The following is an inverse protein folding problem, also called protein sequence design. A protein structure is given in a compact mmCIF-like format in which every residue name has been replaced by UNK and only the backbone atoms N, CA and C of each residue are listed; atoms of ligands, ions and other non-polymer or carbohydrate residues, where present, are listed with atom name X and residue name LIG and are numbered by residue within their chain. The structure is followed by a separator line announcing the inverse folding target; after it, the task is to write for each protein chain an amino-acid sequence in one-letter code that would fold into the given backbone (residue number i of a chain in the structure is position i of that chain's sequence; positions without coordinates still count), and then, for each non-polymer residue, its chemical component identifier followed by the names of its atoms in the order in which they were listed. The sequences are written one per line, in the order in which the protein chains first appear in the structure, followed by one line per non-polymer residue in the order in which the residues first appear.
data_IF_641041644913
#
_entry.id   IF_641041644913
#
_cell.length_a   1.000
_cell.length_b   1.000
_cell.length_c   1.000
_cell.angle_alpha   90.00
_cell.angle_beta   90.00
_cell.angle_gamma   90.00
#
_symmetry.space_group_name_H-M   'P 1'
#
loop_
_entity.id
_entity.type
_entity.pdbx_description
1 polymer ?
#
# COMPACT_ATOMS: atom_id res chain seq x y z
N UNK A 1 -70.08 71.14 7.72
CA UNK A 1 -69.08 72.27 8.44
C UNK A 1 -67.56 71.97 8.03
N UNK A 2 -67.05 72.56 7.55
CA UNK A 2 -65.70 72.39 7.46
C UNK A 2 -64.69 71.12 7.10
N UNK A 3 -64.33 70.58 5.45
CA UNK A 3 -63.02 70.37 5.49
C UNK A 3 -61.96 71.03 5.47
N UNK A 4 -60.58 70.39 5.71
CA UNK A 4 -59.11 71.86 5.83
C UNK A 4 -58.79 70.26 5.03
N UNK A 5 -57.43 70.18 4.04
CA UNK A 5 -56.07 69.13 3.93
C UNK A 5 -55.52 69.96 4.14
N UNK A 6 -54.31 69.42 4.45
CA UNK A 6 -52.68 69.87 4.06
C UNK A 6 -52.02 68.49 4.09
N UNK A 7 -51.17 68.05 2.81
CA UNK A 7 -50.31 67.90 2.71
C UNK A 7 -49.03 67.97 2.93
N UNK A 8 -48.39 67.53 4.16
CA UNK A 8 -46.94 68.75 3.83
C UNK A 8 -46.04 67.30 4.47
N UNK A 9 -45.17 66.85 3.61
CA UNK A 9 -43.84 65.79 3.96
C UNK A 9 -43.76 65.12 4.63
N UNK A 10 -43.32 63.69 3.91
CA UNK A 10 -42.51 63.53 3.25
C UNK A 10 -40.94 64.34 3.32
N UNK A 11 -40.40 64.18 4.37
CA UNK A 11 -39.29 63.82 4.60
C UNK A 11 -38.48 63.68 5.71
N UNK A 12 -38.15 62.45 6.16
CA UNK A 12 -37.00 61.81 6.97
C UNK A 12 -37.55 59.92 7.20
N UNK A 13 -37.27 59.27 5.40
CA UNK A 13 -36.57 58.70 5.28
C UNK A 13 -35.44 59.17 5.55
N UNK A 14 -34.21 57.82 6.27
CA UNK A 14 -32.76 58.11 6.18
C UNK A 14 -32.58 57.98 7.56
N UNK A 15 -32.39 57.83 8.53
CA UNK A 15 -31.44 57.80 10.04
C UNK A 15 -32.26 57.83 11.26
N UNK A 16 -32.80 56.41 11.48
CA UNK A 16 -32.21 55.93 12.90
C UNK A 16 -32.58 54.72 12.96
N UNK A 17 -31.65 54.25 12.03
CA UNK A 17 -30.64 52.61 11.86
C UNK A 17 -30.31 52.31 13.04
N UNK A 18 -30.27 52.65 14.09
CA UNK A 18 -29.95 52.18 15.45
C UNK A 18 -30.99 52.13 16.47
N UNK A 19 -31.89 51.22 16.52
CA UNK A 19 -32.65 50.99 17.88
C UNK A 19 -33.39 49.73 17.57
N UNK A 20 -32.82 48.74 18.29
CA UNK A 20 -33.58 47.68 18.64
C UNK A 20 -34.29 46.37 17.66
N UNK A 21 -32.68 46.31 17.26
CA UNK A 21 -32.57 44.38 16.48
C UNK A 21 -32.89 43.97 17.96
N UNK A 22 -33.98 43.08 18.04
CA UNK A 22 -33.96 41.84 19.36
C UNK A 22 -35.53 41.52 19.24
N UNK A 23 -36.04 40.48 18.34
CA UNK A 23 -37.20 40.06 18.05
C UNK A 23 -36.78 38.67 17.08
N UNK A 24 -35.73 37.79 17.93
CA UNK A 24 -35.70 36.48 17.11
C UNK A 24 -36.97 35.70 17.80
N UNK A 25 -37.58 34.65 17.06
CA UNK A 25 -38.14 34.09 17.13
C UNK A 25 -37.87 32.92 18.12
N UNK A 26 -38.14 32.97 19.36
CA UNK A 26 -38.14 31.81 20.17
C UNK A 26 -39.28 30.34 19.31
N UNK A 27 -37.96 30.01 18.38
CA UNK A 27 -38.73 28.82 17.97
C UNK A 27 -37.89 27.66 18.81
N UNK A 28 -38.41 27.17 19.60
CA UNK A 28 -37.75 25.79 20.68
C UNK A 28 -37.44 24.91 19.72
N UNK A 29 -36.05 25.02 19.23
CA UNK A 29 -35.60 24.07 18.94
C UNK A 29 -35.55 22.68 19.87
N UNK A 30 -36.11 21.41 19.68
CA UNK A 30 -36.23 20.35 20.44
C UNK A 30 -34.85 20.03 20.17
N UNK A 31 -34.09 20.12 21.15
CA UNK A 31 -32.34 19.50 21.28
C UNK A 31 -32.36 17.95 20.88
N UNK A 32 -31.79 17.24 20.41
CA UNK A 32 -31.28 16.39 19.65
C UNK A 32 -32.26 15.05 21.05
N UNK A 33 -32.89 14.72 20.81
CA UNK A 33 -33.20 13.45 21.79
C UNK A 33 -32.67 12.37 21.85
N UNK A 34 -32.14 11.75 23.26
CA UNK A 34 -31.48 10.76 23.05
C UNK A 34 -32.06 9.85 21.97
N UNK A 35 -31.31 9.57 21.32
CA UNK A 35 -31.30 8.08 20.49
C UNK A 35 -31.21 6.96 20.95
N UNK A 36 -32.03 6.33 20.92
CA UNK A 36 -31.98 4.84 21.81
C UNK A 36 -30.83 4.48 21.02
N UNK A 37 -29.85 4.02 21.85
CA UNK A 37 -28.89 2.69 21.28
C UNK A 37 -29.80 1.97 20.32
N UNK A 38 -29.11 1.81 19.31
CA UNK A 38 -29.53 0.66 18.23
C UNK A 38 -29.14 -0.62 18.82
N UNK A 39 -29.88 -1.46 18.64
CA UNK A 39 -29.34 -3.19 19.31
C UNK A 39 -28.60 -3.06 18.51
N UNK A 40 -27.08 -4.16 19.20
CA UNK A 40 -25.62 -4.33 18.55
C UNK A 40 -26.37 -5.22 17.46
N UNK A 41 -26.12 -4.86 16.39
CA UNK A 41 -26.16 -5.34 15.08
C UNK A 41 -25.27 -6.78 15.30
N UNK A 42 -25.55 -7.94 15.50
CA UNK A 42 -24.24 -9.31 15.38
C UNK A 42 -23.94 -8.81 14.19
N UNK A 43 -22.88 -8.51 14.09
CA UNK A 43 -21.85 -8.45 12.61
C UNK A 43 -20.96 -9.87 13.02
N UNK A 44 -22.25 -10.09 11.95
CA UNK A 44 -21.31 -11.92 11.80
C UNK A 44 -20.00 -11.88 11.54
N UNK A 45 -19.20 -12.70 12.48
CA UNK A 45 -18.00 -12.49 12.43
C UNK A 45 -17.15 -12.55 10.55
N UNK A 46 -16.37 -11.67 10.14
CA UNK A 46 -16.03 -11.73 8.55
C UNK A 46 -15.60 -12.97 8.38
N UNK A 47 -16.79 -14.20 8.07
CA UNK A 47 -15.92 -15.33 7.08
C UNK A 47 -15.54 -14.99 6.30
N UNK A 48 -14.96 -13.95 5.73
CA UNK A 48 -14.77 -14.06 3.99
C UNK A 48 -13.26 -13.19 3.99
N UNK A 49 -12.34 -13.97 4.97
CA UNK A 49 -11.25 -13.44 5.24
C UNK A 49 -10.47 -15.15 5.16
N UNK A 50 -9.92 -15.18 3.38
CA UNK A 50 -9.40 -16.12 2.71
C UNK A 50 -9.08 -15.90 1.80
N UNK A 51 -7.25 -16.35 2.17
CA UNK A 51 -6.12 -16.46 0.91
C UNK A 51 -6.75 -16.69 -0.04
N UNK A 52 -7.02 -18.08 -0.36
CA UNK A 52 -7.80 -18.05 -1.73
C UNK A 52 -8.17 -17.79 -2.94
N UNK A 53 -9.41 -16.43 -2.79
CA UNK A 53 -9.62 -15.72 -3.18
C UNK A 53 -8.56 -15.13 -4.26
N UNK A 54 -7.58 -13.96 -3.60
CA UNK A 54 -6.69 -13.64 -4.68
C UNK A 54 -5.15 -14.33 -4.75
N UNK A 55 -5.26 -15.28 -3.88
CA UNK A 55 -3.45 -16.22 -3.92
C UNK A 55 -4.07 -17.46 -4.19
N UNK A 56 -2.94 -18.09 -4.85
CA UNK A 56 -2.94 -19.32 -4.56
C UNK A 56 -1.40 -20.02 -3.35
N UNK A 57 -1.63 -20.94 -2.85
CA UNK A 57 -0.19 -21.36 -2.15
C UNK A 57 0.98 -21.86 -2.92
N UNK A 58 1.93 -20.64 -2.31
CA UNK A 58 3.22 -21.34 -3.44
C UNK A 58 3.54 -22.80 -3.85
N UNK A 59 3.96 -23.14 -4.45
CA UNK A 59 4.15 -24.87 -4.83
C UNK A 59 5.98 -24.95 -5.37
N UNK A 60 6.66 -25.68 -4.59
CA UNK A 60 8.17 -26.11 -5.19
C UNK A 60 7.94 -26.18 -6.45
N UNK A 61 7.12 -26.23 -6.90
CA UNK A 61 7.64 -26.92 -8.60
C UNK A 61 7.75 -24.84 -9.24
N UNK A 62 9.01 -25.60 -9.79
CA UNK A 62 9.24 -24.11 -10.83
C UNK A 62 7.96 -23.40 -11.83
N UNK A 63 7.58 -22.51 -11.79
CA UNK A 63 7.01 -21.88 -13.03
C UNK A 63 7.51 -20.64 -13.60
N UNK A 64 7.14 -19.90 -14.92
CA UNK A 64 7.57 -19.19 -15.78
C UNK A 64 6.60 -17.85 -14.92
N UNK A 65 7.42 -16.40 -15.02
CA UNK A 65 6.68 -15.20 -14.66
C UNK A 65 5.07 -15.28 -15.47
N UNK A 66 4.46 -14.13 -15.83
CA UNK A 66 2.83 -14.43 -16.14
C UNK A 66 3.52 -14.11 -17.88
N UNK A 67 2.72 -13.58 -18.37
CA UNK A 67 2.56 -13.68 -20.19
C UNK A 67 3.62 -12.12 -20.30
N UNK A 68 3.32 -11.33 -19.47
CA UNK A 68 4.11 -10.17 -19.41
C UNK A 68 5.54 -9.53 -19.05
N UNK A 69 5.57 -10.79 -18.13
CA UNK A 69 7.20 -11.33 -17.63
C UNK A 69 6.71 -10.65 -16.41
N UNK A 70 5.78 -10.53 -15.44
CA UNK A 70 5.40 -10.01 -13.63
C UNK A 70 5.77 -11.44 -13.30
N UNK A 71 6.41 -11.23 -12.02
CA UNK A 71 6.76 -12.09 -10.99
C UNK A 71 5.66 -12.32 -9.69
N UNK A 72 4.52 -13.03 -9.57
CA UNK A 72 3.90 -13.99 -9.08
C UNK A 72 3.87 -14.22 -7.94
N UNK A 73 5.22 -15.00 -7.74
CA UNK A 73 5.21 -15.83 -6.60
C UNK A 73 6.49 -15.32 -5.54
N UNK A 74 6.03 -15.21 -4.39
CA UNK A 74 6.80 -14.48 -3.42
C UNK A 74 6.46 -15.29 -2.12
N UNK A 75 7.62 -15.33 -1.32
CA UNK A 75 7.78 -15.34 0.12
C UNK A 75 7.23 -13.91 0.79
N UNK A 76 5.96 -14.12 1.47
CA UNK A 76 5.74 -12.56 1.83
C UNK A 76 5.70 -12.66 3.53
N UNK A 77 5.95 -11.97 4.00
CA UNK A 77 6.06 -11.78 5.97
C UNK A 77 5.02 -10.94 5.84
N UNK A 78 4.41 -11.66 7.02
CA UNK A 78 3.12 -10.97 8.07
C UNK A 78 3.84 -9.33 8.14
N UNK A 79 3.17 -8.33 7.78
CA UNK A 79 3.16 -6.95 8.14
C UNK A 79 3.47 -6.33 9.48
N UNK A 80 5.35 -5.85 9.41
CA UNK A 80 5.46 -4.85 10.54
C UNK A 80 4.64 -4.05 10.45
N UNK A 81 4.16 -3.85 12.07
CA UNK A 81 3.30 -2.35 12.28
C UNK A 81 3.89 -1.34 12.17
N UNK A 82 3.30 -0.45 11.83
CA UNK A 82 3.84 0.97 11.98
C UNK A 82 2.74 2.11 12.02
N UNK A 83 3.40 3.42 12.71
CA UNK A 83 2.25 4.14 12.85
C UNK A 83 2.62 5.21 11.98
N UNK A 84 1.82 5.21 10.76
CA UNK A 84 1.90 6.21 10.10
C UNK A 84 0.92 6.33 9.51
N UNK A 85 0.08 8.16 9.25
CA UNK A 85 -0.93 9.12 9.47
C UNK A 85 -0.91 9.02 7.73
N UNK A 86 0.21 9.46 7.33
CA UNK A 86 0.29 10.13 5.57
C UNK A 86 1.71 9.14 4.86
N UNK A 87 1.16 9.41 3.86
CA UNK A 87 2.25 9.00 2.84
C UNK A 87 3.30 9.72 2.45
N UNK A 88 3.30 10.90 2.28
CA UNK A 88 3.84 11.81 2.21
C UNK A 88 5.52 12.07 3.18
N UNK A 89 5.41 11.33 3.86
CA UNK A 89 6.80 11.33 4.35
C UNK A 89 7.84 9.93 4.40
N UNK A 90 7.06 9.49 3.12
CA UNK A 90 8.37 8.10 2.44
C UNK A 90 9.13 9.02 1.39
N UNK A 91 10.50 9.99 1.90
CA UNK A 91 11.46 10.52 1.41
C UNK A 91 12.67 9.28 1.59
N UNK A 92 13.58 9.26 0.46
CA UNK A 92 14.48 8.39 0.50
C UNK A 92 15.18 8.08 1.89
N UNK A 93 15.25 9.24 2.81
CA UNK A 93 16.20 8.85 3.91
C UNK A 93 15.19 8.35 4.98
N UNK A 94 13.68 8.34 4.98
CA UNK A 94 13.32 7.78 5.80
C UNK A 94 12.98 6.27 5.15
N UNK A 95 12.46 6.08 3.79
CA UNK A 95 12.67 4.69 3.86
C UNK A 95 14.07 4.00 3.95
N UNK A 96 15.27 4.87 3.67
CA UNK A 96 16.16 4.01 3.89
C UNK A 96 16.69 3.43 5.97
N UNK A 97 16.36 4.82 6.25
CA UNK A 97 16.28 4.20 7.56
C UNK A 97 15.09 3.11 8.35
N UNK A 98 14.29 3.40 8.11
CA UNK A 98 12.83 2.99 8.39
C UNK A 98 13.06 1.10 7.60
N UNK A 99 13.90 0.42 6.51
CA UNK A 99 13.99 -0.72 5.97
C UNK A 99 15.04 -0.83 6.90
N UNK A 100 15.99 -0.52 7.05
CA UNK A 100 17.46 -0.71 8.22
C UNK A 100 17.14 -1.40 9.40
N UNK A 101 16.36 -0.33 10.29
CA UNK A 101 15.67 -0.81 11.31
C UNK A 101 14.82 -1.84 11.70
N UNK A 102 14.21 -2.15 10.52
CA UNK A 102 12.89 -3.55 11.22
C UNK A 102 13.48 -4.44 9.45
N UNK A 103 14.70 -4.60 9.56
CA UNK A 103 15.43 -5.69 8.73
C UNK A 103 14.78 -6.82 9.16
N UNK A 104 14.43 -8.39 8.65
CA UNK A 104 14.74 -9.59 9.30
C UNK A 104 15.57 -9.85 8.96
N UNK A 105 16.73 -9.49 8.27
CA UNK A 105 18.09 -10.08 8.57
C UNK A 105 19.11 -9.41 7.35
N UNK A 106 20.31 -9.37 8.38
CA UNK A 106 21.46 -8.34 8.00
C UNK A 106 22.14 -9.23 6.50
N UNK A 107 21.76 -10.44 6.39
CA UNK A 107 22.25 -10.73 4.86
C UNK A 107 21.10 -10.89 4.17
N UNK A 108 21.43 -9.90 3.28
CA UNK A 108 20.26 -10.00 1.86
C UNK A 108 19.94 -10.45 1.20
N UNK A 109 20.61 -11.77 1.05
CA UNK A 109 20.68 -13.46 0.15
C UNK A 109 20.07 -13.95 1.03
N UNK A 110 19.41 -13.75 2.64
CA UNK A 110 18.94 -15.07 2.79
C UNK A 110 17.40 -15.14 2.34
N UNK A 111 16.94 -16.33 1.78
CA UNK A 111 15.69 -17.12 1.63
C UNK A 111 15.35 -18.07 2.78
N UNK A 112 14.00 -17.36 3.33
CA UNK A 112 12.86 -17.38 4.92
C UNK A 112 12.28 -18.77 4.11
N UNK A 113 12.23 -19.65 4.87
CA UNK A 113 11.09 -21.29 4.76
C UNK A 113 9.95 -20.84 4.66
N UNK A 114 9.37 -21.30 4.12
CA UNK A 114 7.68 -21.10 4.33
C UNK A 114 6.82 -21.43 5.13
N UNK A 115 6.24 -21.04 5.61
CA UNK A 115 5.43 -21.34 7.01
C UNK A 115 7.00 -21.28 8.71
N UNK A 116 7.53 -20.45 8.63
CA UNK A 116 8.67 -20.07 9.36
C UNK A 116 7.93 -18.68 10.01
N UNK A 117 8.95 -18.86 11.16
CA UNK A 117 8.62 -17.43 11.94
C UNK A 117 10.47 -16.49 12.59
N UNK A 118 9.94 -15.28 11.99
CA UNK A 118 11.27 -14.47 12.53
C UNK A 118 10.45 -13.51 13.46
N UNK A 119 11.64 -12.75 13.97
CA UNK A 119 11.21 -11.87 14.76
C UNK A 119 12.12 -10.48 14.20
N UNK A 120 10.93 -9.48 13.45
CA UNK A 120 11.13 -7.68 13.57
C UNK A 120 11.04 -6.79 14.53
N UNK A 121 11.71 -6.43 15.46
CA UNK A 121 11.85 -5.60 16.53
C UNK A 121 11.18 -6.19 17.48
N UNK A 122 10.23 -6.18 17.79
CA UNK A 122 9.30 -7.06 19.21
C UNK A 122 8.05 -7.84 18.34
N UNK A 123 8.02 -8.03 17.28
CA UNK A 123 7.16 -8.25 16.86
C UNK A 123 7.67 -10.18 15.91
N UNK A 124 6.74 -11.08 16.18
CA UNK A 124 7.06 -12.73 15.93
C UNK A 124 6.16 -12.73 14.71
N UNK A 125 6.62 -12.82 13.60
CA UNK A 125 5.84 -12.27 11.97
C UNK A 125 6.36 -14.32 11.12
N UNK A 126 5.48 -14.34 10.64
CA UNK A 126 5.40 -15.57 9.98
C UNK A 126 5.60 -15.29 8.68
N UNK A 127 6.31 -16.50 7.86
CA UNK A 127 6.34 -16.23 5.96
C UNK A 127 5.49 -17.04 5.64
N UNK A 128 4.98 -16.63 4.16
CA UNK A 128 3.79 -17.18 3.84
C UNK A 128 4.61 -17.76 2.23
N UNK A 129 4.26 -18.53 1.50
CA UNK A 129 4.65 -18.31 0.05
C UNK A 129 3.23 -18.55 -0.82
N UNK A 130 3.58 -17.96 -1.74
CA UNK A 130 2.31 -17.22 -2.26
C UNK A 130 2.34 -16.65 -3.81
N UNK A 131 1.37 -17.39 -4.54
CA UNK A 131 1.10 -16.99 -6.06
C UNK A 131 0.12 -15.93 -6.24
N UNK A 132 0.61 -15.10 -6.54
CA UNK A 132 -0.30 -14.04 -7.19
C UNK A 132 -1.83 -14.46 -8.40
N UNK A 133 -2.53 -14.09 -8.04
CA UNK A 133 -3.74 -14.64 -9.60
C UNK A 133 -3.62 -13.76 -10.50
N UNK A 134 -3.26 -12.35 -9.84
CA UNK A 134 -2.98 -10.83 -10.93
C UNK A 134 -1.22 -11.01 -11.20
N UNK A 135 -1.02 -10.22 -11.90
CA UNK A 135 0.50 -9.24 -12.51
C UNK A 135 1.18 -8.66 -11.61
N UNK A 136 0.24 -8.25 -10.17
CA UNK A 136 0.55 -7.60 -9.01
C UNK A 136 0.20 -8.45 -7.66
N UNK A 137 0.92 -8.49 -6.87
CA UNK A 137 1.01 -8.40 -5.54
C UNK A 137 0.31 -7.31 -4.65
N UNK A 138 -0.99 -7.70 -4.24
CA UNK A 138 -1.95 -7.05 -3.46
C UNK A 138 -2.11 -7.28 -1.67
N UNK A 139 -0.74 -6.55 -1.20
CA UNK A 139 -1.04 -6.56 0.02
C UNK A 139 -2.21 -6.13 1.00
N UNK A 140 -2.58 -5.27 0.45
CA UNK A 140 -4.10 -5.21 1.62
C UNK A 140 -4.83 -6.36 1.61
N UNK A 141 -5.35 -6.91 -0.06
CA UNK A 141 -5.87 -8.22 -0.11
C UNK A 141 -5.25 -9.28 0.91
N UNK A 142 -3.92 -9.62 1.00
CA UNK A 142 -2.89 -9.89 1.78
C UNK A 142 -3.58 -10.44 3.27
N UNK A 143 -2.66 -9.18 3.82
CA UNK A 143 -2.97 -8.67 5.12
C UNK A 143 -4.49 -8.60 5.58
N UNK A 144 -5.67 -8.21 4.55
CA UNK A 144 -7.09 -8.77 5.08
C UNK A 144 -7.63 -10.37 5.50
N UNK A 145 -6.87 -11.04 4.42
CA UNK A 145 -7.11 -12.07 4.19
C UNK A 145 -6.33 -13.22 5.85
N UNK A 146 -5.20 -12.60 6.09
CA UNK A 146 -4.81 -13.37 7.28
C UNK A 146 -5.28 -12.60 8.61
N UNK A 147 -6.48 -11.65 8.60
CA UNK A 147 -6.34 -10.69 9.60
C UNK A 147 -5.56 -10.05 10.26
N UNK A 148 -4.66 -9.20 9.81
CA UNK A 148 -4.00 -8.23 9.92
C UNK A 148 -3.50 -6.69 9.47
N UNK A 149 -3.19 -5.83 10.29
CA UNK A 149 -3.42 -4.47 9.63
C UNK A 149 -3.35 -4.20 8.85
N UNK A 150 -4.32 -3.59 7.90
CA UNK A 150 -3.84 -2.87 6.89
C UNK A 150 -3.27 -2.04 6.03
N UNK A 151 -3.05 -1.21 7.14
CA UNK A 151 -2.86 0.19 6.78
C UNK A 151 -1.62 0.63 8.18
N UNK A 152 -0.81 1.35 8.18
CA UNK A 152 0.60 1.33 8.79
C UNK A 152 1.35 0.27 8.96
N UNK A 153 1.75 -0.84 7.48
CA UNK A 153 2.53 -1.63 7.60
C UNK A 153 3.61 -1.48 6.73
N UNK A 154 4.77 -2.14 7.26
CA UNK A 154 5.34 -2.51 6.21
C UNK A 154 5.78 -4.21 6.06
N UNK A 155 5.96 -4.59 4.85
CA UNK A 155 6.18 -5.83 4.51
C UNK A 155 7.30 -6.18 3.66
N UNK A 156 8.23 -7.49 4.23
CA UNK A 156 8.81 -7.90 3.43
C UNK A 156 8.61 -9.06 2.39
N UNK A 157 9.67 -8.53 1.55
CA UNK A 157 8.80 -9.77 0.58
C UNK A 157 10.44 -10.73 -0.17
N UNK A 158 10.48 -12.10 -0.48
CA UNK A 158 11.47 -12.77 -1.22
C UNK A 158 10.79 -13.28 -2.00
N UNK A 159 11.79 -13.68 -3.16
CA UNK A 159 11.69 -14.64 -4.57
C UNK A 159 12.99 -15.12 -4.68
N UNK A 160 12.84 -15.87 -5.52
CA UNK A 160 14.15 -16.57 -6.59
C UNK A 160 13.66 -16.62 -7.60
N UNK A 161 14.86 -16.12 -8.11
CA UNK A 161 14.65 -16.42 -9.69
C UNK A 161 15.91 -17.43 -10.45
N UNK A 162 15.13 -18.18 -11.55
CA UNK A 162 16.61 -19.39 -11.77
C UNK A 162 16.81 -19.04 -13.50
N UNK A 163 17.80 -18.39 -13.83
CA UNK A 163 18.09 -17.81 -15.37
C UNK A 163 18.62 -19.72 -15.87
N UNK A 164 18.45 -19.69 -16.85
CA UNK A 164 19.18 -20.98 -17.76
C UNK A 164 20.41 -20.55 -18.21
N UNK A 165 21.03 -19.14 -18.36
CA UNK A 165 22.23 -18.63 -18.47
C UNK A 165 22.21 -17.40 -18.05
N UNK A 166 23.36 -16.78 -17.99
CA UNK A 166 23.91 -15.23 -17.83
C UNK A 166 22.85 -14.26 -18.49
N UNK A 167 22.15 -13.77 -17.88
CA UNK A 167 21.73 -12.63 -18.93
C UNK A 167 22.12 -11.11 -18.40
N UNK A 168 23.30 -10.28 -18.67
CA UNK A 168 23.61 -8.92 -18.95
C UNK A 168 22.55 -7.75 -19.42
N UNK A 169 23.14 -6.65 -18.73
CA UNK A 169 22.36 -5.16 -19.15
C UNK A 169 21.37 -5.43 -18.90
N UNK A 170 20.24 -5.84 -18.17
CA UNK A 170 18.87 -6.48 -17.71
C UNK A 170 18.49 -5.63 -16.62
N UNK A 171 17.11 -5.00 -16.52
CA UNK A 171 16.71 -3.51 -15.96
C UNK A 171 15.59 -4.63 -14.93
N UNK A 172 15.60 -4.08 -13.47
CA UNK A 172 14.08 -4.46 -12.75
C UNK A 172 13.54 -3.13 -12.73
N UNK A 173 12.37 -4.13 -13.53
CA UNK A 173 11.24 -2.60 -13.22
C UNK A 173 9.92 -2.92 -12.23
N UNK A 174 9.50 -2.20 -11.39
CA UNK A 174 8.84 -2.16 -10.59
C UNK A 174 7.73 -0.73 -10.36
N UNK A 175 6.36 -1.13 -9.82
CA UNK A 175 5.39 -0.40 -9.70
C UNK A 175 5.04 -0.62 -7.86
N UNK A 176 4.55 0.66 -7.25
CA UNK A 176 4.44 0.15 -5.81
C UNK A 176 3.34 1.38 -5.11
N UNK A 177 2.52 1.29 -4.73
CA UNK A 177 1.88 1.99 -3.66
C UNK A 177 1.86 1.65 -2.45
N UNK A 178 3.02 2.57 -1.57
CA UNK A 178 3.52 3.80 -1.94
C UNK A 178 4.61 3.78 -2.04
N UNK A 179 5.35 3.36 -0.87
CA UNK A 179 6.74 2.98 -0.77
C UNK A 179 7.49 1.98 -1.17
N UNK A 180 8.45 1.31 -1.71
CA UNK A 180 9.58 0.20 -1.73
C UNK A 180 11.11 0.35 -1.56
N UNK A 181 11.25 -0.46 -1.49
CA UNK A 181 13.23 -0.82 -1.96
C UNK A 181 13.62 -2.01 -2.22
N UNK A 182 14.41 -2.02 -3.37
CA UNK A 182 14.72 -3.57 -3.78
C UNK A 182 15.85 -4.06 -3.74
N UNK A 183 16.10 -5.33 -3.70
CA UNK A 183 17.39 -5.82 -3.70
C UNK A 183 17.88 -6.99 -5.05
N UNK A 184 18.44 -7.14 -5.30
CA UNK A 184 19.12 -7.99 -6.53
C UNK A 184 20.14 -8.93 -5.71
N UNK A 185 20.33 -10.20 -5.27
CA UNK A 185 21.79 -10.88 -4.78
C UNK A 185 22.58 -10.07 -3.70
N UNK A 186 21.75 -9.31 -2.73
CA UNK A 186 22.14 -8.80 -1.70
C UNK A 186 22.62 -7.37 -2.09
N UNK A 187 22.14 -7.06 -3.52
CA UNK A 187 22.67 -6.03 -3.80
C UNK A 187 21.83 -4.78 -3.86
N UNK A 188 21.59 -3.33 -3.20
CA UNK A 188 20.54 -2.53 -4.09
C UNK A 188 20.43 -2.12 -5.50
N UNK A 189 19.15 -2.54 -6.06
CA UNK A 189 18.71 -2.50 -7.13
C UNK A 189 18.01 -1.06 -7.44
N UNK A 190 17.43 -0.75 -6.50
CA UNK A 190 16.27 0.38 -6.66
C UNK A 190 15.68 0.66 -5.46
N UNK A 191 14.81 2.29 -5.48
CA UNK A 191 13.86 2.45 -4.26
C UNK A 191 12.95 3.45 -5.46
N UNK A 192 11.84 3.12 -4.34
CA UNK A 192 10.62 4.06 -5.07
C UNK A 192 9.78 4.47 -4.08
N UNK A 193 10.58 6.29 -3.53
CA UNK A 193 9.98 7.15 -3.04
C UNK A 193 9.02 7.83 -2.85
N UNK A 194 7.77 8.21 -2.08
CA UNK A 194 7.03 9.20 -2.33
C UNK A 194 5.83 8.55 -1.85
N UNK A 195 4.69 9.47 -2.00
CA UNK A 195 2.90 8.80 -2.03
C UNK A 195 2.76 8.56 -3.45
N UNK A 196 2.90 7.26 -3.63
CA UNK A 196 2.82 6.58 -5.11
C UNK A 196 1.60 5.94 -5.41
N UNK A 197 0.66 6.06 -6.16
CA UNK A 197 0.10 4.90 -7.14
C UNK A 197 0.80 3.72 -7.70
N UNK A 198 0.49 2.44 -7.62
CA UNK A 198 0.95 1.18 -8.25
C UNK A 198 0.69 1.60 -9.70
N UNK A 199 1.72 1.75 -11.11
CA UNK A 199 2.04 2.04 -12.04
C UNK A 199 2.93 0.97 -12.71
N UNK A 200 2.37 -0.03 -13.63
CA UNK A 200 3.69 -0.95 -14.09
C UNK A 200 4.99 -0.23 -14.23
N UNK A 201 6.26 -0.76 -13.98
CA UNK A 201 7.43 0.06 -14.43
C UNK A 201 7.45 1.44 -14.30
N UNK A 202 7.41 1.87 -13.17
CA UNK A 202 7.01 3.33 -12.79
C UNK A 202 8.62 3.67 -12.63
N UNK A 203 9.17 3.11 -12.11
CA UNK A 203 10.70 2.90 -12.00
C UNK A 203 11.62 2.08 -12.30
N UNK A 204 12.84 2.15 -12.63
CA UNK A 204 13.61 0.89 -13.14
C UNK A 204 14.86 1.38 -12.78
N UNK A 205 15.57 -0.11 -12.39
CA UNK A 205 16.99 0.29 -11.62
C UNK A 205 17.85 1.08 -12.93
N UNK A 206 19.16 0.88 -12.30
CA UNK A 206 20.47 1.17 -13.63
C UNK A 206 20.34 -0.36 -14.03
N UNK A 207 21.36 -0.72 -15.12
CA UNK A 207 21.63 -2.05 -15.42
C UNK A 207 22.32 -3.06 -14.87
N UNK A 208 21.71 -4.15 -14.58
CA UNK A 208 21.87 -5.54 -13.82
C UNK A 208 22.64 -6.24 -14.43
N UNK A 209 23.00 -7.60 -13.44
CA UNK A 209 23.35 -8.58 -13.98
C UNK A 209 22.36 -9.81 -13.64
N UNK A 210 21.56 -10.29 -13.92
CA UNK A 210 21.29 -11.94 -13.57
C UNK A 210 22.29 -13.04 -13.68
N UNK A 211 22.55 -13.50 -12.67
CA UNK A 211 23.79 -14.97 -12.99
C UNK A 211 22.96 -16.23 -13.64
N UNK A 212 23.86 -16.79 -14.05
CA UNK A 212 23.53 -18.28 -14.64
C UNK A 212 22.86 -19.11 -13.06
N UNK A 213 22.00 -19.60 -13.13
CA UNK A 213 21.11 -20.03 -12.25
C UNK A 213 20.18 -19.07 -10.68
N UNK A 214 20.59 -19.29 -9.98
CA UNK A 214 19.45 -18.90 -8.47
C UNK A 214 20.29 -17.38 -8.49
N UNK A 215 18.93 -16.30 -8.66
CA UNK A 215 19.24 -15.18 -8.22
C UNK A 215 18.12 -15.26 -7.06
N UNK A 216 18.41 -14.03 -5.99
CA UNK A 216 17.38 -13.53 -5.25
C UNK A 216 17.17 -12.42 -4.90
N UNK A 217 15.76 -12.13 -5.01
CA UNK A 217 15.52 -10.62 -5.28
C UNK A 217 14.63 -10.37 -3.94
N UNK A 218 14.80 -9.21 -2.91
CA UNK A 218 14.77 -9.33 -1.81
C UNK A 218 13.93 -7.55 -2.07
N UNK A 219 12.76 -7.88 -1.50
CA UNK A 219 11.79 -6.57 -1.53
C UNK A 219 11.42 -5.87 0.33
N UNK A 220 11.12 -4.91 0.03
CA UNK A 220 10.64 -4.33 1.29
C UNK A 220 9.37 -3.18 0.84
N UNK A 221 8.34 -3.33 1.06
CA UNK A 221 7.13 -2.21 0.60
C UNK A 221 6.33 -1.98 1.65
N UNK A 222 6.28 -0.49 1.76
CA UNK A 222 5.82 0.59 2.83
C UNK A 222 4.48 0.88 2.75
N UNK A 223 3.39 1.07 3.82
CA UNK A 223 2.11 2.19 3.57
C UNK A 223 1.42 2.67 4.28
N UNK A 224 0.81 4.18 4.23
CA UNK A 224 -0.20 4.15 5.82
C UNK A 224 -1.19 4.27 5.27
N UNK A 225 -2.07 4.95 4.83
CA UNK A 225 -3.54 4.86 4.73
C UNK A 225 -3.32 4.54 3.36
N UNK A 226 -4.48 3.62 2.68
CA UNK A 226 -5.00 3.27 1.46
C UNK A 226 -4.49 1.89 1.10
N UNK A 227 -4.76 1.60 -0.40
CA UNK A 227 -4.42 0.16 -1.05
C UNK A 227 -2.49 0.28 -0.69
N UNK A 228 -2.41 -1.05 -0.60
CA UNK A 228 -0.63 -1.26 -0.50
C UNK A 228 -0.50 -2.53 -1.72
N UNK A 229 0.02 -2.17 -2.81
CA UNK A 229 0.51 -3.42 -3.83
C UNK A 229 1.21 -3.13 -4.42
N UNK A 230 1.86 -3.78 -5.20
CA UNK A 230 3.61 -3.96 -6.13
C UNK A 230 3.39 -4.93 -7.19
N UNK A 231 4.22 -4.83 -8.19
CA UNK A 231 4.43 -5.71 -9.26
C UNK A 231 5.75 -5.13 -9.58
N UNK A 232 6.54 -6.42 -10.19
CA UNK A 232 8.47 -6.69 -10.37
C UNK A 232 8.13 -7.14 -11.78
N UNK A 233 8.99 -6.96 -12.56
CA UNK A 233 9.69 -7.67 -13.72
C UNK A 233 10.71 -7.53 -14.59
N UNK A 234 11.75 -8.26 -14.81
CA UNK A 234 12.95 -8.48 -15.37
C UNK A 234 12.99 -7.43 -17.10
N UNK A 235 13.15 -6.61 -17.68
CA UNK A 235 13.88 -5.95 -19.25
C UNK A 235 15.29 -6.18 -19.50
N UNK A 236 14.96 -6.45 -20.80
CA UNK A 236 16.22 -6.78 -21.58
C UNK A 236 16.68 -5.59 -21.93
N UNK A 237 17.88 -5.39 -22.18
CA UNK A 237 18.72 -4.09 -22.75
C UNK A 237 17.65 -3.27 -23.88
N UNK A 238 16.45 -3.77 -24.46
CA UNK A 238 15.81 -3.62 -25.54
C UNK A 238 14.51 -3.06 -24.89
N UNK A 239 14.27 -3.34 -23.16
CA UNK A 239 13.06 -2.94 -22.65
C UNK A 239 12.02 -4.07 -22.64
N UNK A 240 12.64 -5.31 -23.48
CA UNK A 240 11.77 -6.24 -23.73
C UNK A 240 11.23 -7.10 -22.97
N UNK A 241 10.41 -7.96 -21.87
CA UNK A 241 10.01 -8.63 -20.71
C UNK A 241 10.87 -9.68 -21.41
N UNK A 242 11.41 -9.97 -19.84
CA UNK A 242 12.37 -11.18 -20.08
C UNK A 242 11.47 -12.63 -19.38
N UNK A 243 10.98 -13.28 -20.45
CA UNK A 243 9.94 -14.57 -19.73
C UNK A 243 10.63 -16.09 -19.50
N UNK A 244 12.14 -15.94 -20.18
CA UNK A 244 12.78 -17.56 -20.09
C UNK A 244 13.73 -17.53 -18.27
N UNK A 245 13.08 -17.22 -17.40
CA UNK A 245 13.56 -17.41 -15.81
C UNK A 245 12.25 -18.09 -15.72
N UNK A 246 12.19 -18.93 -14.79
CA UNK A 246 11.84 -19.62 -13.32
C UNK A 246 11.92 -19.33 -11.99
N UNK A 247 10.74 -19.10 -11.45
CA UNK A 247 10.08 -18.65 -10.22
C UNK A 247 10.19 -19.50 -9.55
N UNK A 248 10.66 -19.73 -8.28
CA UNK A 248 10.83 -20.11 -7.23
C UNK A 248 10.38 -19.27 -5.87
N UNK A 249 10.61 -19.58 -4.65
CA UNK A 249 10.91 -19.41 -3.03
C UNK A 249 11.86 -20.09 -2.36
N UNK A 250 12.19 -20.83 -2.81
CA UNK A 250 13.07 -21.89 -2.24
C UNK A 250 14.33 -21.80 -3.25
#
# INVERSE_FOLDING_TARGET
MNRKFNYVLLFISFIVLSGLQLGALTAFAQGPGQRLPLPPIPLKGDTTHTLSKHFTTGSTTKKAPDANGFIQRWLVLEPVKKDIARNNIFTDNYLKTTFSADNFSSDYTVVPRNGSTVNVGNQELKWYALDSKTFNFNLYHFTYAINKPKYGILVWLVTVIDCPEEINDVRMAAGCNSGSMWWLNGQEAMMLSGDRDMIADNVTSTRLRLKKGKNIIRGAVINGPGMANFCVRFLDEKGVPIKNISLSYE
#
